data_IF_743211926329
#
_entry.id   IF_743211926329
#
_cell.length_a   1.000
_cell.length_b   1.000
_cell.length_c   1.000
_cell.angle_alpha   90.00
_cell.angle_beta   90.00
_cell.angle_gamma   90.00
#
_symmetry.space_group_name_H-M   'P 1'
#
loop_
_entity.id
_entity.type
_entity.pdbx_description
1 polymer ?
#
# COMPACT_ATOMS: atom_id res chain seq x y z
N UNK A 1 -11.15 12.75 -10.47
CA UNK A 1 -10.01 12.27 -11.06
C UNK A 1 -10.53 12.02 -12.01
N UNK A 2 -9.28 11.99 -12.93
CA UNK A 2 -9.68 11.94 -14.21
C UNK A 2 -10.21 10.02 -14.43
N UNK A 3 -10.63 9.52 -15.71
CA UNK A 3 -11.05 8.45 -15.87
C UNK A 3 -10.10 7.09 -15.66
N UNK A 4 -8.91 7.40 -16.80
CA UNK A 4 -8.20 6.88 -16.84
C UNK A 4 -7.66 6.23 -15.51
N UNK A 5 -7.40 7.32 -14.46
CA UNK A 5 -6.85 7.34 -13.04
C UNK A 5 -7.96 6.36 -12.13
N UNK A 6 -8.53 6.44 -12.34
CA UNK A 6 -9.65 5.66 -11.32
C UNK A 6 -9.65 3.65 -12.36
N UNK A 7 -9.94 4.02 -13.21
CA UNK A 7 -9.50 2.71 -13.89
C UNK A 7 -8.01 2.04 -13.29
N UNK A 8 -7.16 2.95 -13.35
CA UNK A 8 -5.57 2.52 -13.13
C UNK A 8 -5.40 2.02 -11.69
N UNK A 9 -6.07 2.60 -10.65
CA UNK A 9 -6.32 2.41 -8.92
C UNK A 9 -6.73 1.24 -8.80
N UNK A 10 -8.33 1.19 -9.56
CA UNK A 10 -8.87 -0.21 -9.61
C UNK A 10 -8.40 -1.25 -9.72
N UNK A 11 -7.74 -0.90 -11.08
CA UNK A 11 -6.76 -2.48 -11.48
C UNK A 11 -5.48 -2.61 -10.67
N UNK A 12 -4.98 -1.68 -9.76
CA UNK A 12 -4.33 -1.77 -9.23
C UNK A 12 -4.61 -2.11 -7.69
N UNK A 13 -5.63 -1.88 -7.20
CA UNK A 13 -6.27 -2.32 -5.61
C UNK A 13 -6.54 -3.53 -6.02
N UNK A 14 -6.83 -4.47 -7.10
CA UNK A 14 -7.05 -5.48 -7.24
C UNK A 14 -6.00 -6.46 -7.41
N UNK A 15 -5.03 -6.00 -7.91
CA UNK A 15 -3.57 -6.59 -7.84
C UNK A 15 -2.96 -7.12 -7.02
N UNK A 16 -2.97 -5.81 -5.97
CA UNK A 16 -2.53 -5.25 -4.36
C UNK A 16 -3.01 -5.81 -3.55
N UNK A 17 -4.81 -6.61 -3.49
CA UNK A 17 -5.38 -7.26 -2.59
C UNK A 17 -5.08 -8.39 -2.46
N UNK A 18 -4.57 -8.95 -4.27
CA UNK A 18 -4.20 -10.43 -4.60
C UNK A 18 -3.22 -10.74 -3.56
N UNK A 19 -2.09 -9.97 -4.28
CA UNK A 19 -0.49 -10.15 -3.21
C UNK A 19 -0.37 -9.91 -2.23
N UNK A 20 -1.53 -9.09 -1.00
CA UNK A 20 -1.51 -9.39 0.14
C UNK A 20 -1.91 -10.19 0.73
N UNK A 21 -3.18 -11.18 0.23
CA UNK A 21 -4.34 -12.16 0.27
C UNK A 21 -2.68 -13.41 0.12
N UNK A 22 -1.91 -13.69 -0.55
CA UNK A 22 -0.96 -14.82 -0.84
C UNK A 22 0.44 -14.24 0.33
N UNK A 23 0.64 -13.27 0.35
CA UNK A 23 1.57 -12.66 1.93
C UNK A 23 0.92 -12.98 3.13
N UNK A 24 0.08 -12.97 3.65
CA UNK A 24 -0.80 -13.62 4.68
C UNK A 24 -1.27 -14.88 4.89
N UNK A 25 -1.16 -15.93 3.91
CA UNK A 25 -1.58 -17.07 3.86
C UNK A 25 0.11 -17.65 3.82
N UNK A 26 0.81 -17.05 3.26
CA UNK A 26 2.34 -17.17 3.46
C UNK A 26 2.91 -17.16 4.52
N UNK A 27 2.75 -16.44 5.04
CA UNK A 27 2.99 -15.55 6.51
C UNK A 27 4.49 -16.02 6.49
N UNK A 28 4.85 -15.15 5.87
CA UNK A 28 6.23 -15.25 5.24
C UNK A 28 7.10 -14.32 6.12
N UNK A 29 8.75 -14.55 6.48
CA UNK A 29 9.61 -13.23 6.95
C UNK A 29 9.87 -12.39 6.62
N UNK A 30 10.58 -11.34 7.18
CA UNK A 30 11.11 -9.88 6.54
C UNK A 30 11.97 -10.05 5.69
N UNK A 31 12.17 -11.01 5.68
CA UNK A 31 13.67 -10.88 4.80
C UNK A 31 13.23 -11.81 3.16
N UNK A 32 12.20 -12.33 3.35
CA UNK A 32 11.35 -12.64 1.90
C UNK A 32 11.39 -11.52 0.98
N UNK A 33 10.94 -10.37 1.86
CA UNK A 33 11.02 -9.25 0.67
C UNK A 33 12.16 -8.39 0.37
N UNK A 34 13.20 -8.88 1.10
CA UNK A 34 14.23 -8.77 0.34
C UNK A 34 14.52 -9.32 -1.08
N UNK A 35 14.08 -10.61 -1.41
CA UNK A 35 13.93 -11.37 -2.79
C UNK A 35 13.06 -10.98 -3.66
N UNK A 36 11.77 -10.50 -2.80
CA UNK A 36 10.83 -9.78 -3.39
C UNK A 36 11.15 -7.98 -4.27
N UNK A 37 12.03 -7.47 -3.45
CA UNK A 37 12.57 -5.89 -4.07
C UNK A 37 13.58 -6.36 -4.98
N UNK A 38 14.50 -7.19 -5.09
CA UNK A 38 15.43 -7.48 -5.61
C UNK A 38 15.14 -7.70 -7.18
N UNK A 39 14.14 -9.21 -6.98
CA UNK A 39 13.33 -9.09 -8.55
C UNK A 39 13.14 -8.10 -8.82
N UNK A 40 12.16 -7.39 -8.51
CA UNK A 40 11.56 -6.09 -8.62
C UNK A 40 12.39 -5.73 -9.74
N UNK A 41 13.57 -5.19 -9.07
CA UNK A 41 14.79 -4.12 -9.63
C UNK A 41 15.39 -4.53 -10.81
N UNK A 42 15.27 -6.27 -10.98
CA UNK A 42 15.09 -6.69 -12.49
C UNK A 42 14.28 -7.24 -13.31
N UNK A 43 13.02 -6.81 -12.74
CA UNK A 43 12.12 -6.78 -13.22
C UNK A 43 11.55 -5.59 -14.57
N UNK A 44 12.34 -4.57 -14.23
CA UNK A 44 12.47 -3.42 -15.27
C UNK A 44 13.22 -3.14 -16.13
N UNK A 45 15.04 -4.07 -16.28
CA UNK A 45 15.76 -4.24 -16.92
C UNK A 45 15.14 -4.23 -18.37
N UNK A 46 14.53 -4.99 -18.79
CA UNK A 46 14.16 -5.26 -19.84
C UNK A 46 13.77 -3.98 -20.87
N UNK A 47 12.52 -2.99 -19.68
CA UNK A 47 11.89 -2.01 -20.15
C UNK A 47 13.31 -1.03 -20.62
N UNK A 48 14.06 -0.49 -19.48
CA UNK A 48 15.03 0.22 -20.30
C UNK A 48 16.20 0.04 -20.83
N UNK A 49 16.19 -1.50 -21.16
CA UNK A 49 17.11 -1.83 -22.49
C UNK A 49 16.13 -1.61 -23.88
N UNK A 50 15.18 -1.83 -24.05
CA UNK A 50 14.30 -2.01 -25.10
C UNK A 50 13.53 -0.51 -25.27
N UNK A 51 13.43 0.07 -24.29
CA UNK A 51 13.03 1.51 -24.47
C UNK A 51 14.45 2.59 -24.45
N UNK A 52 15.80 2.65 -24.20
CA UNK A 52 17.08 3.41 -24.35
C UNK A 52 16.56 4.20 -23.41
N UNK A 53 15.85 4.01 -22.51
CA UNK A 53 15.58 5.71 -21.50
C UNK A 53 16.23 5.98 -20.50
N UNK A 54 17.08 4.96 -20.11
CA UNK A 54 17.80 4.65 -18.41
C UNK A 54 18.77 5.77 -19.04
N UNK A 55 19.81 6.09 -19.36
CA UNK A 55 20.63 6.98 -19.80
C UNK A 55 20.47 8.14 -19.14
N UNK A 56 19.34 8.54 -20.06
CA UNK A 56 18.26 10.15 -20.08
C UNK A 56 17.70 10.31 -18.78
N UNK A 57 17.38 9.06 -17.96
CA UNK A 57 16.42 9.08 -16.80
C UNK A 57 17.58 9.66 -15.63
N UNK A 58 18.90 8.79 -15.54
CA UNK A 58 19.60 8.79 -14.73
C UNK A 58 20.84 10.36 -14.80
N UNK A 59 21.06 10.74 -15.91
CA UNK A 59 21.58 12.06 -15.60
C UNK A 59 20.53 13.28 -15.77
N UNK A 60 19.10 13.55 -15.71
CA UNK A 60 18.23 14.31 -15.41
C UNK A 60 17.87 13.84 -13.80
N UNK A 61 18.42 12.55 -13.12
CA UNK A 61 17.94 12.66 -12.20
C UNK A 61 18.84 13.87 -10.90
N UNK A 62 17.65 14.47 -10.47
CA UNK A 62 18.34 15.49 -9.49
C UNK A 62 19.22 15.03 -8.06
N UNK A 63 19.61 15.97 -7.61
CA UNK A 63 20.19 15.47 -6.34
C UNK A 63 18.48 15.50 -5.11
N UNK A 64 18.04 16.34 -5.22
CA UNK A 64 16.41 16.26 -4.66
C UNK A 64 15.91 15.04 -5.20
N UNK A 65 15.70 14.64 -6.04
CA UNK A 65 14.92 13.15 -6.46
C UNK A 65 15.70 11.92 -5.90
N UNK A 66 17.11 11.66 -5.67
CA UNK A 66 18.01 10.76 -5.28
C UNK A 66 17.78 11.12 -3.24
N UNK A 67 17.71 12.18 -2.78
CA UNK A 67 17.04 12.02 -1.13
C UNK A 67 15.57 11.80 -0.69
N UNK A 68 14.99 12.43 -1.80
CA UNK A 68 13.24 12.18 -1.46
C UNK A 68 13.10 10.75 -2.13
N UNK A 69 13.81 9.95 -2.80
CA UNK A 69 13.54 8.87 -3.12
C UNK A 69 14.27 7.97 -1.79
N UNK A 70 15.60 7.87 -1.14
CA UNK A 70 15.90 6.93 -0.02
C UNK A 70 14.99 7.86 0.91
N UNK A 71 14.71 8.89 1.32
CA UNK A 71 13.64 9.11 2.37
C UNK A 71 12.07 8.11 2.56
N UNK A 72 11.73 8.52 1.44
CA UNK A 72 10.57 7.58 1.00
C UNK A 72 11.16 5.98 0.87
N UNK A 73 12.12 5.35 0.47
CA UNK A 73 12.12 3.67 0.66
C UNK A 73 12.15 3.43 1.62
N UNK A 74 13.14 4.65 2.59
CA UNK A 74 13.35 4.48 4.25
C UNK A 74 11.53 4.27 4.90
N UNK A 75 10.93 4.62 4.42
CA UNK A 75 9.54 5.09 5.69
C UNK A 75 8.93 4.16 4.50
N UNK A 76 9.02 3.26 3.45
CA UNK A 76 8.58 2.12 3.04
C UNK A 76 8.84 0.92 3.29
N UNK A 77 10.42 0.78 4.14
CA UNK A 77 10.78 -0.32 4.27
C UNK A 77 9.70 -0.26 6.32
N UNK A 78 10.37 0.69 6.81
CA UNK A 78 9.37 0.89 8.11
C UNK A 78 8.36 0.36 7.73
N UNK A 79 7.05 0.90 7.40
CA UNK A 79 5.97 0.69 6.69
C UNK A 79 6.07 -0.92 6.32
N UNK A 80 6.29 -1.34 5.63
CA UNK A 80 6.25 -2.89 5.35
C UNK A 80 6.44 -3.84 6.79
N UNK A 81 7.88 -3.41 7.57
CA UNK A 81 8.02 -4.04 8.83
C UNK A 81 6.38 -4.28 9.93
N UNK A 82 6.50 -2.67 9.48
CA UNK A 82 5.60 -2.56 10.61
C UNK A 82 4.19 -3.19 10.44
N UNK A 83 3.89 -3.05 9.13
CA UNK A 83 2.68 -4.00 8.54
C UNK A 83 2.55 -5.50 8.92
N UNK A 84 3.82 -6.01 8.30
CA UNK A 84 4.27 -7.63 8.73
C UNK A 84 4.18 -8.17 10.25
N UNK A 85 4.39 -7.13 11.31
CA UNK A 85 4.86 -7.71 12.36
C UNK A 85 3.22 -7.10 13.29
N UNK A 86 2.21 -6.17 13.26
CA UNK A 86 1.19 -6.21 13.16
C UNK A 86 0.55 -7.45 13.07
N UNK A 87 0.50 -8.08 11.76
CA UNK A 87 0.09 -8.76 11.04
C UNK A 87 0.17 -10.40 11.46
N UNK A 88 1.29 -10.44 11.98
CA UNK A 88 1.96 -11.67 12.78
C UNK A 88 1.53 -11.58 14.25
N UNK A 89 1.17 -10.46 15.01
CA UNK A 89 0.93 -10.66 16.76
C UNK A 89 -0.43 -10.39 16.27
N UNK A 90 -1.26 -10.31 16.01
CA UNK A 90 -3.11 -9.87 16.28
C UNK A 90 -3.74 -10.84 14.93
N UNK A 91 -5.19 -10.65 15.10
CA UNK A 91 -5.76 -11.05 13.63
C UNK A 91 -6.14 -10.12 12.96
N UNK A 92 -6.58 -10.48 11.54
CA UNK A 92 -6.67 -9.02 10.68
C UNK A 92 -7.72 -8.36 10.86
N UNK A 93 -8.95 -9.20 11.41
CA UNK A 93 -9.86 -8.45 11.86
C UNK A 93 -9.73 -6.73 12.51
N UNK A 94 -8.96 -7.14 13.71
CA UNK A 94 -8.23 -6.20 14.45
C UNK A 94 -7.30 -5.20 13.83
N UNK A 95 -6.22 -5.44 13.26
CA UNK A 95 -5.07 -5.04 12.95
C UNK A 95 -5.50 -3.87 11.50
N UNK A 96 -6.49 -4.92 10.87
CA UNK A 96 -6.55 -4.29 8.98
C UNK A 96 -7.07 -2.91 9.16
N UNK A 97 -8.13 -2.81 9.91
CA UNK A 97 -8.97 -1.23 9.57
C UNK A 97 -7.86 -0.30 10.11
N UNK A 98 -6.93 -0.39 10.96
CA UNK A 98 -5.99 0.41 11.57
C UNK A 98 -4.89 0.88 10.59
N UNK A 99 -4.32 -0.05 10.13
CA UNK A 99 -3.66 -0.27 8.73
C UNK A 99 -3.93 0.18 7.76
N UNK A 100 -4.86 0.31 7.57
CA UNK A 100 -5.75 0.73 6.02
C UNK A 100 -6.31 2.18 6.44
N UNK A 101 -6.51 3.05 7.59
CA UNK A 101 -6.68 4.46 7.75
C UNK A 101 -5.94 5.30 7.41
N UNK A 102 -4.55 5.02 6.72
CA UNK A 102 -3.74 5.77 5.72
C UNK A 102 -4.70 6.76 4.92
N UNK A 103 -5.69 6.83 4.24
CA UNK A 103 -6.49 7.68 3.73
C UNK A 103 -6.42 8.98 4.86
N UNK A 104 -7.02 9.36 5.83
CA UNK A 104 -7.14 10.28 6.69
C UNK A 104 -5.89 10.89 6.91
N UNK A 105 -4.43 10.32 7.04
CA UNK A 105 -3.40 10.55 7.23
C UNK A 105 -2.99 11.15 5.93
N UNK A 106 -3.10 10.85 4.85
CA UNK A 106 -2.35 11.14 3.88
C UNK A 106 -3.35 12.22 3.22
N UNK A 107 -4.68 13.13 3.10
CA UNK A 107 -4.85 14.31 3.08
C UNK A 107 -4.49 15.11 3.75
N UNK A 108 -4.25 15.19 5.45
CA UNK A 108 -3.82 15.80 6.03
C UNK A 108 -1.99 16.14 5.27
N UNK A 109 -1.13 14.82 5.26
CA UNK A 109 -0.32 15.54 4.93
C UNK A 109 0.39 16.58 3.37
N UNK A 110 -0.77 15.78 2.20
CA UNK A 110 -0.85 16.54 1.03
C UNK A 110 -1.57 17.90 0.91
N UNK A 111 -2.26 18.24 2.07
CA UNK A 111 -2.68 19.53 2.16
C UNK A 111 -1.17 20.48 2.68
N UNK A 112 -0.63 19.63 3.81
CA UNK A 112 0.29 20.48 4.37
C UNK A 112 2.06 20.31 3.90
N UNK A 113 2.08 19.16 2.96
CA UNK A 113 3.79 19.45 2.59
C UNK A 113 3.68 19.82 0.98
N UNK A 114 2.58 19.55 0.51
CA UNK A 114 2.64 19.64 -1.18
C UNK A 114 0.98 20.92 -1.71
N UNK A 115 0.39 21.21 -0.58
CA UNK A 115 -0.94 22.37 -1.20
C UNK A 115 -2.09 21.20 -1.91
N UNK A 116 -1.95 20.43 -0.94
CA UNK A 116 -3.48 19.37 -2.43
C UNK A 116 -4.54 20.14 -1.88
N UNK A 117 -5.18 20.87 -2.76
CA UNK A 117 -6.95 21.80 -2.13
C UNK A 117 -7.94 20.45 -2.63
N UNK A 118 -8.57 20.23 -1.64
CA UNK A 118 -9.56 19.28 -1.67
C UNK A 118 -10.84 19.88 -1.50
N UNK A 119 -11.77 19.20 -2.38
CA UNK A 119 -13.17 19.31 -2.38
C UNK A 119 -13.88 18.54 -1.02
N UNK A 120 -15.10 19.65 -0.46
CA UNK A 120 -15.88 19.26 0.55
C UNK A 120 -16.24 17.71 0.34
N UNK A 121 -16.60 17.44 -0.85
CA UNK A 121 -17.06 16.02 -1.44
C UNK A 121 -15.94 14.98 -1.25
N UNK A 122 -14.48 15.35 -2.00
CA UNK A 122 -13.59 14.36 -1.54
C UNK A 122 -13.75 14.18 -0.10
N UNK A 123 -13.45 15.31 0.45
CA UNK A 123 -12.98 14.76 2.28
C UNK A 123 -13.56 13.66 2.96
N UNK A 124 -15.56 14.13 2.71
CA UNK A 124 -16.34 13.76 3.06
C UNK A 124 -16.12 11.87 2.24
N UNK A 125 -16.01 11.88 1.51
CA UNK A 125 -15.65 10.53 0.55
C UNK A 125 -14.48 9.99 1.13
N UNK A 126 -13.68 10.79 1.32
CA UNK A 126 -12.54 10.17 2.07
C UNK A 126 -12.67 9.22 3.49
N UNK A 127 -13.34 10.32 4.24
CA UNK A 127 -14.31 9.52 5.44
C UNK A 127 -14.72 8.19 5.36
N UNK A 128 -16.05 8.35 4.59
CA UNK A 128 -16.83 7.48 4.14
C UNK A 128 -16.14 5.86 3.96
N UNK A 129 -15.18 6.15 2.89
CA UNK A 129 -14.07 4.97 2.60
C UNK A 129 -13.46 4.47 3.91
N UNK A 130 -12.97 5.25 5.09
CA UNK A 130 -12.78 4.89 6.12
C UNK A 130 -13.42 3.97 7.07
N UNK A 131 -14.58 4.62 7.18
CA UNK A 131 -15.76 4.53 7.99
C UNK A 131 -15.50 3.08 8.02
N UNK A 132 -16.37 2.78 6.01
CA UNK A 132 -16.52 1.34 5.64
C UNK A 132 -15.63 0.52 5.57
N UNK A 133 -14.52 0.48 5.65
CA UNK A 133 -13.34 -0.51 5.97
C UNK A 133 -13.72 -0.69 7.42
N UNK A 134 -14.03 0.11 8.12
CA UNK A 134 -13.91 -0.23 9.65
C UNK A 134 -14.71 -1.26 10.30
N UNK A 135 -16.11 -0.91 9.22
CA UNK A 135 -17.46 -1.98 9.37
C UNK A 135 -17.61 -3.02 8.61
N UNK A 136 -16.61 -2.93 7.06
CA UNK A 136 -16.40 -4.22 6.72
C UNK A 136 -15.28 -5.44 7.59
N UNK A 137 -14.57 -5.08 8.76
CA UNK A 137 -13.86 -5.40 9.52
C UNK A 137 -14.40 -5.59 10.78
N UNK A 138 -16.00 -5.79 11.17
CA UNK A 138 -16.34 -5.79 11.93
C UNK A 138 -17.02 -7.11 12.39
N UNK A 139 -17.25 -8.06 13.44
CA UNK A 139 -17.43 -8.87 13.48
C UNK A 139 -19.37 -8.94 13.67
N UNK A 140 -19.50 -7.49 14.40
CA UNK A 140 -20.85 -7.17 14.88
C UNK A 140 -21.17 -5.69 14.48
N UNK A 141 -22.27 -5.47 14.63
CA UNK A 141 -22.54 -3.91 14.89
C UNK A 141 -22.53 -3.38 15.84
N UNK A 142 -21.88 -3.28 16.99
CA UNK A 142 -21.85 -3.41 18.59
C UNK A 142 -20.30 -1.95 18.40
N UNK A 143 -20.99 -0.62 18.74
CA UNK A 143 -20.05 -0.13 18.58
C UNK A 143 -18.51 0.04 19.62
N UNK A 144 -19.19 -0.61 20.39
CA UNK A 144 -18.13 -1.31 21.62
C UNK A 144 -16.85 -1.98 20.61
N UNK A 145 -17.01 -2.48 19.94
CA UNK A 145 -15.97 -3.11 18.72
C UNK A 145 -15.58 -2.15 18.03
N UNK A 146 -16.01 -1.24 17.65
CA UNK A 146 -14.91 -0.10 16.70
C UNK A 146 -14.28 0.85 17.83
N UNK A 147 -14.18 0.63 18.87
CA UNK A 147 -13.61 1.45 19.65
C UNK A 147 -12.70 0.89 20.67
N UNK A 148 -13.27 -0.41 20.69
CA UNK A 148 -11.70 -1.89 21.27
C UNK A 148 -10.45 -1.45 20.99
N UNK A 149 -9.93 -1.50 19.42
CA UNK A 149 -8.97 -1.35 18.91
C UNK A 149 -8.23 0.37 19.27
N UNK A 150 -9.11 1.18 19.21
CA UNK A 150 -8.27 2.47 20.05
C UNK A 150 -8.11 2.26 20.94
N UNK A 151 -9.03 1.85 22.29
CA UNK A 151 -8.65 2.11 23.55
C UNK A 151 -7.03 0.95 24.02
N UNK A 152 -6.83 0.29 23.14
CA UNK A 152 -5.50 -0.95 23.41
C UNK A 152 -5.01 -0.35 22.55
N UNK A 153 -4.61 1.10 21.93
CA UNK A 153 -3.19 1.50 21.12
C UNK A 153 -1.75 1.53 21.81
N UNK A 154 -2.06 1.07 22.37
CA UNK A 154 -0.61 1.02 23.46
C UNK A 154 0.21 -0.67 23.51
N UNK A 155 -1.16 -1.69 22.95
CA UNK A 155 -0.74 -2.99 22.70
C UNK A 155 0.24 -2.92 21.83
N UNK A 156 1.37 -3.70 21.27
CA UNK A 156 2.25 -3.76 20.21
C UNK A 156 1.13 -4.24 18.75
N UNK A 157 0.58 -4.86 18.47
CA UNK A 157 0.06 -5.06 17.12
C UNK A 157 -0.59 -3.86 16.62
N UNK A 158 -1.22 -2.93 18.32
CA UNK A 158 -2.09 -1.95 17.04
C UNK A 158 -1.34 -0.74 16.76
N UNK A 159 0.16 -0.56 18.11
CA UNK A 159 1.25 0.29 17.58
C UNK A 159 1.66 -0.02 16.28
N UNK A 160 1.75 -0.94 16.16
CA UNK A 160 2.65 -1.46 14.52
C UNK A 160 1.57 -0.78 13.39
N UNK A 161 0.48 -1.29 13.46
CA UNK A 161 -0.52 -0.90 12.47
C UNK A 161 -0.86 0.81 12.51
N UNK A 162 -0.60 0.88 13.19
CA UNK A 162 -0.92 2.61 13.50
C UNK A 162 0.41 3.14 13.04
N UNK A 163 1.53 2.69 13.29
CA UNK A 163 3.23 3.17 12.28
C UNK A 163 2.65 2.81 11.20
N UNK A 164 2.33 1.76 10.32
CA UNK A 164 2.43 0.94 8.73
C UNK A 164 0.90 2.28 8.59
N UNK A 165 -0.16 2.62 9.25
CA UNK A 165 -0.82 4.09 8.64
C UNK A 165 -0.28 4.81 8.24
N UNK A 166 0.65 5.75 9.11
CA UNK A 166 1.25 6.55 9.25
C UNK A 166 2.53 6.95 8.23
N UNK A 167 3.45 5.84 8.41
CA UNK A 167 4.13 5.83 7.36
C UNK A 167 3.79 5.63 6.05
N UNK A 168 2.85 4.93 6.18
CA UNK A 168 2.16 4.51 4.82
C UNK A 168 1.53 5.84 4.15
N UNK A 169 0.90 6.35 4.64
CA UNK A 169 -0.03 7.65 4.25
C UNK A 169 1.44 9.09 3.99
N UNK A 170 3.24 9.06 4.92
CA UNK A 170 3.97 9.67 4.68
C UNK A 170 4.78 9.42 3.31
N UNK A 171 4.81 8.59 3.12
CA UNK A 171 5.47 7.38 1.23
C UNK A 171 4.57 8.13 0.25
N UNK A 172 3.27 7.79 0.66
CA UNK A 172 2.82 8.17 -0.89
C UNK A 172 2.23 9.63 -1.02
N UNK A 173 2.63 10.37 -0.14
CA UNK A 173 3.13 12.05 0.00
C UNK A 173 4.28 11.55 -1.01
N UNK A 174 5.56 11.61 -0.85
CA UNK A 174 6.64 11.74 -0.94
C UNK A 174 6.51 10.99 -2.25
N UNK A 175 6.13 10.36 -2.50
CA UNK A 175 5.78 9.20 -3.70
C UNK A 175 5.42 10.11 -4.89
N UNK A 176 4.26 10.87 -4.72
CA UNK A 176 3.62 11.99 -5.20
C UNK A 176 4.87 12.63 -6.24
N UNK A 177 5.09 13.27 -5.03
CA UNK A 177 6.23 13.94 -5.35
C UNK A 177 7.31 13.92 -6.20
N UNK A 178 7.95 12.78 -6.20
CA UNK A 178 9.07 12.23 -7.52
C UNK A 178 8.45 11.53 -8.53
N UNK A 179 7.33 11.29 -8.16
CA UNK A 179 6.39 10.36 -9.91
C UNK A 179 6.83 11.78 -10.49
N UNK A 180 6.39 13.08 -10.07
CA UNK A 180 6.19 14.16 -11.05
C UNK A 180 7.29 14.61 -11.27
N UNK A 181 8.56 14.75 -10.75
CA UNK A 181 9.87 14.55 -10.91
C UNK A 181 10.54 13.61 -11.96
N UNK A 182 10.20 12.34 -12.26
CA UNK A 182 10.63 11.84 -13.07
C UNK A 182 9.82 10.57 -13.61
N UNK A 183 10.19 9.80 -14.61
CA UNK A 183 9.84 8.25 -14.81
C UNK A 183 8.87 7.82 -14.34
N UNK A 184 7.55 7.06 -13.97
CA UNK A 184 7.42 6.36 -13.15
C UNK A 184 7.90 4.99 -12.65
N UNK A 185 8.22 4.39 -14.10
CA UNK A 185 9.26 3.50 -14.49
C UNK A 185 10.44 3.33 -13.67
N UNK A 186 11.16 4.31 -13.95
CA UNK A 186 12.31 4.52 -13.18
C UNK A 186 12.21 5.02 -11.43
N UNK A 187 11.46 5.62 -11.44
CA UNK A 187 11.07 5.84 -9.88
C UNK A 187 10.85 4.68 -8.94
N UNK A 188 9.71 3.75 -9.55
CA UNK A 188 9.50 2.69 -9.00
C UNK A 188 10.75 1.23 -9.09
N UNK A 189 11.40 1.56 -9.96
CA UNK A 189 13.19 0.91 -10.02
C UNK A 189 13.79 1.56 -8.89
N UNK A 190 13.98 3.04 -8.89
CA UNK A 190 14.71 3.64 -7.64
C UNK A 190 14.35 2.95 -6.21
N UNK A 191 12.81 2.91 -5.94
CA UNK A 191 12.78 2.63 -4.59
C UNK A 191 12.76 0.51 -4.77
N UNK A 192 12.44 0.12 -5.31
CA UNK A 192 13.04 -1.20 -5.42
C UNK A 192 14.40 -1.49 -5.05
N UNK A 193 15.46 -0.88 -5.78
CA UNK A 193 16.75 -0.72 -5.62
C UNK A 193 17.43 -0.52 -4.08
N UNK A 194 16.29 0.65 -3.73
CA UNK A 194 16.57 1.20 -2.32
C UNK A 194 16.30 0.04 -1.05
N UNK A 195 14.79 -0.13 -1.37
CA UNK A 195 14.28 -1.38 -0.63
C UNK A 195 15.21 -2.43 -0.58
N UNK A 196 15.49 -2.73 -1.45
CA UNK A 196 16.15 -4.25 -1.69
C UNK A 196 17.89 -4.05 -0.75
N UNK A 197 18.43 -2.96 -1.18
CA UNK A 197 19.73 -2.16 -0.11
C UNK A 197 19.32 -2.57 1.53
N UNK A 198 18.50 -1.74 1.92
CA UNK A 198 18.06 -1.51 3.20
C UNK A 198 17.80 -3.17 3.78
N UNK A 199 16.89 -3.77 3.22
CA UNK A 199 16.43 -4.91 4.10
C UNK A 199 17.71 -6.25 3.68
N UNK A 200 18.20 -5.70 2.19
CA UNK A 200 19.56 -6.70 2.46
C UNK A 200 20.52 -6.34 3.43
N UNK A 201 20.63 -5.06 3.97
CA UNK A 201 21.23 -4.74 5.37
C UNK A 201 20.68 -5.34 6.69
N UNK A 202 19.00 -5.27 6.51
CA UNK A 202 18.93 -5.92 7.59
C UNK A 202 18.78 -6.83 8.03
N UNK A 203 19.04 -7.85 7.08
CA UNK A 203 18.94 -9.42 7.12
C UNK A 203 20.40 -9.65 7.62
N UNK A 204 21.49 -9.20 7.25
CA UNK A 204 22.69 -9.38 7.36
C UNK A 204 23.02 -9.23 8.91
N UNK A 205 22.35 -8.04 9.64
CA UNK A 205 22.28 -8.09 11.09
C UNK A 205 21.61 -8.68 11.97
N UNK A 206 20.46 -9.83 10.76
CA UNK A 206 19.90 -11.34 11.60
C UNK A 206 21.05 -12.37 11.28
N UNK A 207 20.79 -12.91 10.34
CA UNK A 207 21.89 -14.06 10.51
C UNK A 207 21.85 -14.54 8.72
N UNK A 208 23.20 -14.52 8.51
CA UNK A 208 23.59 -14.82 6.81
C UNK A 208 22.72 -15.92 5.96
N UNK A 209 22.65 -16.79 7.14
CA UNK A 209 21.94 -18.36 6.03
C UNK A 209 20.52 -17.97 6.08
N UNK A 210 19.70 -17.14 6.81
CA UNK A 210 18.08 -16.89 6.31
C UNK A 210 18.03 -16.44 5.16
N UNK A 211 18.77 -15.95 4.11
CA UNK A 211 18.85 -15.56 3.02
C UNK A 211 18.23 -17.04 2.13
N UNK A 212 19.44 -17.40 2.22
CA UNK A 212 19.47 -19.08 0.96
C UNK A 212 18.32 -19.50 1.48
N UNK A 213 17.99 -20.20 2.59
CA UNK A 213 16.62 -20.88 3.29
C UNK A 213 15.70 -20.18 2.63
N UNK A 214 15.15 -18.96 3.00
CA UNK A 214 13.81 -18.65 2.41
C UNK A 214 14.20 -18.39 0.79
N UNK A 215 15.12 -17.91 -0.04
CA UNK A 215 14.88 -18.52 -1.34
C UNK A 215 14.71 -19.92 -1.97
N UNK A 216 15.39 -20.85 -0.89
CA UNK A 216 15.17 -22.24 -1.45
C UNK A 216 13.75 -22.49 -1.10
N UNK A 217 12.92 -22.02 -0.01
CA UNK A 217 11.86 -22.36 0.37
C UNK A 217 11.09 -21.59 -0.64
N UNK A 218 10.76 -20.56 -0.77
CA UNK A 218 9.86 -19.50 -1.77
C UNK A 218 10.08 -18.89 -2.83
N UNK A 219 10.84 -19.89 -3.76
CA UNK A 219 11.25 -19.15 -4.87
C UNK A 219 10.05 -18.48 -5.83
N UNK A 220 9.02 -19.67 -6.05
CA UNK A 220 7.71 -19.44 -7.06
C UNK A 220 6.85 -18.28 -6.35
N UNK A 221 6.56 -17.96 -4.70
CA UNK A 221 6.21 -17.39 -4.65
C UNK A 221 6.69 -15.64 -4.40
N UNK A 222 7.83 -16.52 -4.39
CA UNK A 222 8.98 -14.66 -4.15
C UNK A 222 8.76 -14.34 -5.97
N UNK A 223 8.79 -14.61 -6.85
CA UNK A 223 8.54 -14.16 -8.22
C UNK A 223 6.86 -13.41 -8.42
N UNK A 224 5.77 -14.37 -8.08
CA UNK A 224 4.79 -13.86 -8.08
C UNK A 224 4.30 -12.68 -7.39
N UNK A 225 4.74 -12.80 -6.24
CA UNK A 225 4.68 -11.54 -5.38
C UNK A 225 5.76 -10.06 -5.86
N UNK A 226 6.63 -10.77 -6.38
CA UNK A 226 7.36 -9.29 -6.98
C UNK A 226 6.61 -8.65 -8.31
N UNK A 227 5.98 -9.53 -9.08
CA UNK A 227 5.45 -9.33 -10.47
C UNK A 227 4.14 -8.38 -9.84
N UNK A 228 3.39 -9.11 -8.95
CA UNK A 228 1.86 -8.27 -8.34
C UNK A 228 2.39 -7.22 -7.78
N UNK A 229 3.02 -7.04 -6.82
CA UNK A 229 3.54 -5.90 -5.81
C UNK A 229 3.84 -5.02 -6.75
N UNK A 230 5.06 -5.04 -8.22
CA UNK A 230 5.62 -3.96 -8.73
C UNK A 230 4.36 -3.63 -9.96
N UNK A 231 3.62 -4.59 -10.44
CA UNK A 231 2.79 -4.17 -11.23
C UNK A 231 1.44 -3.10 -10.63
N UNK A 232 1.37 -3.38 -9.23
CA UNK A 232 -0.18 -2.86 -8.67
C UNK A 232 0.88 -1.51 -8.41
N UNK A 233 1.91 -1.43 -7.85
CA UNK A 233 2.93 -0.28 -7.25
C UNK A 233 2.97 0.75 -8.93
N UNK A 234 3.06 0.23 -9.76
CA UNK A 234 3.27 1.03 -11.01
C UNK A 234 2.29 1.50 -11.35
N UNK A 235 1.01 0.80 -11.41
CA UNK A 235 -0.19 1.34 -11.98
C UNK A 235 -0.37 2.37 -10.87
N UNK A 236 -0.55 2.64 -9.53
CA UNK A 236 -0.49 4.06 -8.65
C UNK A 236 0.48 4.92 -8.47
N UNK A 237 1.58 4.66 -8.82
CA UNK A 237 2.26 5.81 -9.32
C UNK A 237 1.69 6.59 -10.94
N UNK A 238 1.73 6.06 -11.74
CA UNK A 238 1.02 6.39 -12.65
C UNK A 238 -0.26 7.35 -12.82
N UNK A 239 -1.04 6.75 -11.91
CA UNK A 239 -2.48 7.46 -11.49
C UNK A 239 -2.28 8.65 -10.59
N UNK A 240 -0.86 8.75 -9.57
CA UNK A 240 -0.37 9.92 -8.79
C UNK A 240 -0.02 10.61 -9.69
N UNK A 241 0.58 10.41 -11.16
CA UNK A 241 1.03 11.85 -11.78
C UNK A 241 -0.55 12.69 -12.47
N UNK A 242 -1.50 12.04 -12.48
CA UNK A 242 -2.52 12.47 -13.37
C UNK A 242 -3.60 13.06 -11.92
N UNK A 243 -3.82 12.67 -10.67
CA UNK A 243 -4.71 12.80 -9.78
C UNK A 243 -4.01 13.31 -8.92
N UNK A 244 -4.75 13.50 -7.31
CA UNK A 244 -4.58 14.15 -6.00
C UNK A 244 -4.11 12.90 -5.20
N UNK A 245 -3.40 12.80 -4.55
CA UNK A 245 -2.51 11.49 -4.28
C UNK A 245 -3.64 11.07 -3.04
N UNK A 246 -4.14 12.25 -2.48
CA UNK A 246 -5.62 11.72 -1.20
C UNK A 246 -7.16 11.21 -1.69
N UNK A 247 -6.86 11.28 -3.12
CA UNK A 247 -8.01 10.62 -3.74
C UNK A 247 -7.38 9.10 -4.23
N UNK A 248 -5.83 9.36 -5.13
CA UNK A 248 -5.67 7.79 -5.24
C UNK A 248 -5.30 6.77 -4.24
N UNK A 249 -5.09 7.70 -2.65
CA UNK A 249 -4.46 6.61 -1.90
C UNK A 249 -6.16 6.27 -1.31
N UNK A 250 -6.53 7.34 -0.82
CA UNK A 250 -8.40 6.83 -0.61
C UNK A 250 -8.75 5.97 -1.73
N UNK A 251 -8.84 5.73 -2.89
CA UNK A 251 -9.43 5.24 -4.60
C UNK A 251 -9.14 3.40 -4.07
N UNK A 252 -7.63 3.43 -3.42
CA UNK A 252 -7.00 2.62 -3.75
C UNK A 252 -7.39 1.09 -2.47
N UNK A 253 -8.04 1.77 -2.11
CA UNK A 253 -9.17 0.71 -0.77
C UNK A 253 -10.74 0.20 -1.32
N UNK A 254 -10.46 0.33 -2.80
CA UNK A 254 -11.67 -0.52 -3.03
C UNK A 254 -11.09 -2.07 -3.29
N UNK A 255 -9.95 -2.61 -2.98
CA UNK A 255 -9.18 -3.49 -2.43
C UNK A 255 -9.80 -4.33 -1.65
N UNK A 256 -10.91 -3.53 -0.59
CA UNK A 256 -11.54 -4.17 0.34
C UNK A 256 -12.23 -4.61 0.15
N UNK A 257 -13.31 -4.15 -1.10
CA UNK A 257 -14.35 -4.81 -2.04
C UNK A 257 -14.06 -5.95 -2.19
N UNK A 258 -13.07 -6.05 -3.01
CA UNK A 258 -12.85 -7.48 -3.02
C UNK A 258 -12.41 -8.44 -2.36
N UNK A 259 -11.92 -8.25 -1.12
CA UNK A 259 -11.31 -9.14 -0.18
C UNK A 259 -12.72 -9.25 0.45
N UNK A 260 -13.80 -8.53 0.69
CA UNK A 260 -14.96 -8.58 1.63
C UNK A 260 -15.86 -9.78 0.70
N UNK A 261 -16.11 -9.46 -0.52
CA UNK A 261 -16.88 -10.10 -1.91
C UNK A 261 -16.51 -11.48 -1.81
N UNK A 262 -15.09 -11.94 -1.58
CA UNK A 262 -14.18 -13.40 -2.10
C UNK A 262 -14.64 -13.80 -0.40
N UNK A 263 -14.38 -13.19 0.64
CA UNK A 263 -14.83 -14.07 1.78
C UNK A 263 -16.96 -14.10 1.86
N UNK A 264 -17.22 -13.47 1.35
CA UNK A 264 -19.00 -14.04 1.28
C UNK A 264 -18.51 -14.99 0.35
N UNK A 265 -18.67 -14.81 -0.44
CA UNK A 265 -19.10 -15.91 -1.91
C UNK A 265 -17.92 -17.07 -1.50
N UNK A 266 -17.05 -17.13 -1.34
CA UNK A 266 -16.46 -18.42 -1.07
C UNK A 266 -15.80 -19.11 0.41
N UNK A 267 -15.72 -18.11 1.38
CA UNK A 267 -15.66 -18.66 2.93
C UNK A 267 -17.13 -18.62 3.68
N UNK A 268 -18.14 -18.65 2.71
CA UNK A 268 -19.34 -18.34 3.26
C UNK A 268 -19.80 -17.88 5.15
N UNK A 269 -19.03 -16.67 4.64
CA UNK A 269 -18.72 -16.10 6.40
C UNK A 269 -19.91 -15.82 7.01
N UNK A 270 -20.33 -15.62 8.16
CA UNK A 270 -21.56 -15.47 8.64
C UNK A 270 -22.02 -14.09 8.75
N UNK A 271 -20.68 -13.34 8.61
CA UNK A 271 -20.93 -11.69 9.38
C UNK A 271 -21.08 -11.15 7.69
N UNK A 272 -22.00 -11.42 6.85
CA UNK A 272 -22.47 -10.68 5.69
C UNK A 272 -23.17 -9.64 5.64
N UNK A 273 -23.96 -9.27 6.78
CA UNK A 273 -24.25 -8.14 6.79
C UNK A 273 -23.29 -7.13 7.34
N UNK A 274 -22.60 -7.26 8.37
CA UNK A 274 -21.56 -6.17 8.29
C UNK A 274 -20.70 -5.63 7.47
N UNK A 275 -20.42 -6.76 6.42
CA UNK A 275 -19.61 -6.75 5.10
C UNK A 275 -20.11 -6.18 4.04
N UNK A 276 -21.42 -6.32 4.13
CA UNK A 276 -22.35 -5.56 3.19
C UNK A 276 -22.58 -4.31 3.11
N UNK A 277 -22.48 -3.63 4.73
CA UNK A 277 -22.89 -2.50 5.11
C UNK A 277 -21.81 -1.63 4.53
N UNK A 278 -20.89 -2.16 5.37
CA UNK A 278 -19.36 -1.53 5.27
C UNK A 278 -18.89 -1.59 3.81
N UNK A 279 -19.22 -2.67 2.79
CA UNK A 279 -18.99 -1.88 1.72
C UNK A 279 -20.08 -1.49 0.66
N UNK A 280 -21.08 -1.20 1.03
CA UNK A 280 -21.78 -0.28 0.48
C UNK A 280 -21.39 1.10 0.70
N UNK A 281 -21.34 1.54 2.18
CA UNK A 281 -20.59 3.42 2.55
C UNK A 281 -19.05 3.21 1.97
N UNK A 282 -18.29 2.21 1.68
CA UNK A 282 -16.42 2.49 0.89
C UNK A 282 -17.31 2.92 -0.33
N UNK A 283 -18.08 1.96 -0.84
CA UNK A 283 -18.75 2.43 -2.45
C UNK A 283 -19.06 3.84 -3.07
N UNK A 284 -20.24 4.13 -1.24
CA UNK A 284 -20.69 5.84 -1.71
C UNK A 284 -19.01 6.67 -1.59
N UNK A 285 -18.17 6.07 -0.60
CA UNK A 285 -17.02 7.05 -0.73
C UNK A 285 -16.35 7.44 -1.79
N UNK A 286 -16.47 6.09 -2.26
CA UNK A 286 -15.60 6.45 -3.74
C UNK A 286 -15.75 7.19 -4.89
N UNK A 287 -17.62 6.99 -5.16
CA UNK A 287 -18.38 7.56 -5.82
C UNK A 287 -18.27 8.91 -5.66
N UNK A 288 -18.14 9.35 -4.31
CA UNK A 288 -17.83 10.75 -4.17
C UNK A 288 -16.13 11.66 -4.40
N UNK A 289 -15.50 10.88 -3.83
CA UNK A 289 -14.45 10.72 -4.46
C UNK A 289 -14.02 10.92 -6.01
N UNK A 290 -14.84 10.15 -6.99
CA UNK A 290 -14.49 10.44 -7.99
C UNK A 290 -14.93 11.09 -8.70
N UNK A 291 -16.46 11.64 -8.23
CA UNK A 291 -17.21 13.01 -8.48
C UNK A 291 -16.43 14.15 -8.11
N UNK A 292 -15.35 14.16 -6.93
CA UNK A 292 -14.43 15.67 -6.52
C UNK A 292 -13.89 16.26 -7.62
N UNK A 293 -14.49 17.49 -7.57
CA UNK A 293 -13.35 18.21 -8.15
C UNK A 293 -11.73 18.61 -7.92
#
# INVERSE_FOLDING_TARGET
MTPLSIILVLISALIHSSWNFFTKRGNFPIEFFFWVFLWGTFLYLPFFYFSGLFPGLLLQATPKLWTLSVISSLIQTLYLISLIKAYQMAELSLVYPISRSAPLFTQVWAVLLIGEILSITGVVGIGLVVVGIFIISMSDFRLTAVFHPLRQTSSPPYFFALIAAVTGSVYSVLDKVCVQMTHPVFYCWLINLFMCIELGLYALFQKRNILIKVWGQWKKEIFLIALLQNASYLLVLVAMQMSKVSYVVAFRQAGALFGAGLGILFLKETQWKTRMTGALILTIGLILIGLAK
#
